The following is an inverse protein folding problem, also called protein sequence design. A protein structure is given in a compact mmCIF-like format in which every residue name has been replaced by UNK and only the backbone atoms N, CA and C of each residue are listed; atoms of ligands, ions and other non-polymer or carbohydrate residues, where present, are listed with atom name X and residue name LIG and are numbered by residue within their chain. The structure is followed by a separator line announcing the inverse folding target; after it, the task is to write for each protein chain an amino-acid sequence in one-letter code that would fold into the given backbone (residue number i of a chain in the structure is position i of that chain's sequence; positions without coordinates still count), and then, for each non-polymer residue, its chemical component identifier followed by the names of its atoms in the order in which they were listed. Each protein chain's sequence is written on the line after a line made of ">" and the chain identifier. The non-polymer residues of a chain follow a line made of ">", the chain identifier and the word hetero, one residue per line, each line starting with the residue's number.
data_IF_617046177847
#
_entry.id   IF_617046177847
#
_cell.length_a   1.000
_cell.length_b   1.000
_cell.length_c   1.000
_cell.angle_alpha   90.00
_cell.angle_beta   90.00
_cell.angle_gamma   90.00
#
_symmetry.space_group_name_H-M   'P 1'
#
loop_
_entity.id
_entity.type
_entity.pdbx_description
1 polymer ?
#
# COMPACT_ATOMS: atom_id res chain seq x y z
N UNK A 1 -20.19 14.78 28.46
CA UNK A 1 -19.33 15.32 28.18
C UNK A 1 -19.80 16.01 26.61
N UNK A 2 -19.80 17.31 26.56
CA UNK A 2 -19.74 18.41 25.69
C UNK A 2 -18.65 17.94 25.03
N UNK A 3 -18.16 17.46 23.46
CA UNK A 3 -16.84 18.07 22.89
C UNK A 3 -16.63 18.73 22.54
N UNK A 4 -15.22 18.97 23.52
CA UNK A 4 -14.31 20.13 23.44
C UNK A 4 -14.02 21.10 22.20
N UNK A 5 -14.17 20.35 21.11
CA UNK A 5 -14.06 20.71 19.67
C UNK A 5 -15.08 21.06 19.38
N UNK A 6 -16.19 21.21 19.80
CA UNK A 6 -17.44 21.99 19.25
C UNK A 6 -17.46 23.30 20.26
N UNK A 7 -16.74 23.57 21.30
CA UNK A 7 -16.88 24.79 22.09
C UNK A 7 -15.92 25.58 21.24
N UNK A 8 -15.40 25.14 20.46
CA UNK A 8 -14.22 26.33 19.81
C UNK A 8 -15.08 26.52 18.09
N UNK A 9 -15.99 25.84 18.06
CA UNK A 9 -16.86 26.06 16.57
C UNK A 9 -17.62 27.09 17.33
N UNK A 10 -17.84 27.28 18.59
CA UNK A 10 -19.16 28.50 19.04
C UNK A 10 -18.25 30.15 18.62
N UNK A 11 -19.10 30.57 17.68
CA UNK A 11 -18.67 32.12 17.47
C UNK A 11 -19.66 32.95 18.10
N UNK A 12 -19.59 34.44 18.30
CA UNK A 12 -20.53 35.24 18.11
C UNK A 12 -21.21 36.08 16.69
N UNK A 13 -21.90 36.45 16.44
CA UNK A 13 -22.46 37.20 14.98
C UNK A 13 -22.45 38.31 15.53
N UNK A 14 -22.52 39.69 14.66
CA UNK A 14 -21.95 41.18 15.11
C UNK A 14 -23.76 41.78 16.11
N UNK A 15 -25.04 40.50 15.99
CA UNK A 15 -26.17 41.07 16.62
C UNK A 15 -26.02 40.24 18.27
N UNK A 16 -24.80 39.91 18.39
CA UNK A 16 -24.62 39.44 19.75
C UNK A 16 -24.90 37.44 19.81
N UNK A 17 -25.52 36.91 18.67
CA UNK A 17 -26.01 35.77 18.55
C UNK A 17 -24.97 34.82 18.65
N UNK A 18 -25.44 33.47 19.34
CA UNK A 18 -24.48 32.40 19.23
C UNK A 18 -24.23 31.67 17.87
N UNK A 19 -23.33 31.51 17.18
CA UNK A 19 -23.90 30.96 16.39
C UNK A 19 -22.53 29.26 15.97
N UNK A 20 -22.85 28.62 15.49
CA UNK A 20 -21.44 27.26 14.99
C UNK A 20 -21.04 27.81 13.71
N UNK A 21 -19.56 27.94 14.23
CA UNK A 21 -18.74 28.63 13.05
C UNK A 21 -18.56 27.21 11.59
N UNK A 22 -19.03 27.60 10.70
CA UNK A 22 -18.66 26.54 9.60
C UNK A 22 -17.23 26.24 9.39
N UNK A 23 -16.68 25.07 8.86
CA UNK A 23 -15.48 24.83 8.72
C UNK A 23 -15.48 25.45 7.45
N UNK A 24 -13.75 25.63 7.34
CA UNK A 24 -13.41 26.07 6.24
C UNK A 24 -13.39 24.89 5.01
N UNK A 25 -13.28 25.27 3.67
CA UNK A 25 -13.12 24.35 2.90
C UNK A 25 -11.48 24.02 2.63
N UNK A 26 -10.99 22.52 2.79
CA UNK A 26 -9.42 22.13 2.92
C UNK A 26 -9.00 21.14 1.76
N UNK A 27 -9.86 19.91 1.75
CA UNK A 27 -9.11 18.84 0.92
C UNK A 27 -9.36 19.10 -0.61
N UNK A 28 -10.71 19.84 -0.97
CA UNK A 28 -11.24 19.66 -2.00
C UNK A 28 -11.00 20.82 -3.05
N UNK A 29 -10.31 22.31 -2.00
CA UNK A 29 -9.86 23.36 -2.37
C UNK A 29 -8.22 22.96 -2.97
N UNK A 30 -7.44 22.46 -2.36
CA UNK A 30 -5.96 22.35 -1.97
C UNK A 30 -5.72 21.78 -3.25
N UNK A 31 -4.20 22.68 -3.70
CA UNK A 31 -3.71 22.02 -4.89
C UNK A 31 -2.57 20.67 -4.24
N UNK A 32 -2.89 19.60 -5.09
CA UNK A 32 -1.98 18.46 -4.80
C UNK A 32 -0.92 18.51 -5.05
N UNK A 33 0.36 17.82 -4.62
CA UNK A 33 1.59 17.92 -4.76
C UNK A 33 2.06 16.64 -4.30
N UNK A 34 2.99 16.43 -5.14
CA UNK A 34 3.36 14.55 -5.40
C UNK A 34 4.02 14.35 -3.94
N UNK A 35 4.27 15.05 -2.66
CA UNK A 35 4.53 14.54 -1.67
C UNK A 35 3.51 14.28 -0.82
N UNK A 36 2.49 15.05 -0.95
CA UNK A 36 1.98 14.37 -0.18
C UNK A 36 0.27 13.87 -1.26
N UNK A 37 0.57 13.04 -1.99
CA UNK A 37 -0.09 11.92 -2.65
C UNK A 37 0.65 10.69 -2.13
N UNK A 38 1.99 10.42 -1.95
CA UNK A 38 3.05 9.46 -1.81
C UNK A 38 2.91 9.44 -0.46
N UNK A 39 2.24 10.56 0.69
CA UNK A 39 2.20 10.40 2.09
C UNK A 39 0.71 9.24 2.67
N UNK A 40 0.07 9.77 1.55
CA UNK A 40 -1.43 9.47 1.65
C UNK A 40 -1.36 7.33 1.09
N UNK A 41 -0.60 7.01 0.31
CA UNK A 41 -0.52 6.45 -0.21
C UNK A 41 0.85 5.55 0.49
N UNK A 42 1.57 5.70 1.01
CA UNK A 42 2.07 4.96 1.95
C UNK A 42 1.26 4.25 3.23
N UNK A 43 0.73 5.16 3.34
CA UNK A 43 -0.66 4.92 4.71
C UNK A 43 -1.38 3.51 4.17
N UNK A 44 -2.21 4.10 2.75
CA UNK A 44 -2.78 2.70 2.44
C UNK A 44 -2.02 1.54 2.05
N UNK A 45 -1.15 1.70 1.30
CA UNK A 45 0.04 0.45 1.41
C UNK A 45 0.92 -0.30 2.60
N UNK A 46 0.65 0.54 3.55
CA UNK A 46 0.89 0.03 5.16
C UNK A 46 -0.56 -0.63 5.61
N UNK A 47 -1.44 -0.46 4.99
CA UNK A 47 -2.61 -0.89 5.70
C UNK A 47 -2.53 -2.65 5.07
N UNK A 48 -2.60 -2.67 3.52
CA UNK A 48 -3.00 -3.27 2.64
C UNK A 48 -1.58 -4.48 2.72
N UNK A 49 -0.63 -3.80 3.20
CA UNK A 49 1.09 -4.80 3.49
C UNK A 49 0.66 -5.49 4.53
N UNK A 50 0.06 -4.65 5.77
CA UNK A 50 -0.09 -5.71 7.27
C UNK A 50 -1.70 -6.77 6.77
N UNK A 51 -2.62 -6.10 6.38
CA UNK A 51 -3.44 -7.02 5.77
C UNK A 51 -2.98 -8.32 5.03
N UNK A 52 -2.13 -8.42 3.69
CA UNK A 52 -1.94 -9.11 3.48
C UNK A 52 -0.69 -10.11 4.09
N UNK A 53 -0.53 -9.61 5.02
CA UNK A 53 0.79 -10.08 5.79
C UNK A 53 0.00 -11.91 6.91
N UNK A 54 -1.04 -11.02 7.15
CA UNK A 54 -2.07 -11.86 7.87
C UNK A 54 -2.94 -13.11 7.41
N UNK A 55 -3.28 -12.30 5.96
CA UNK A 55 -3.35 -13.37 5.28
C UNK A 55 -1.59 -14.70 4.23
N UNK A 56 -0.80 -14.01 4.48
CA UNK A 56 0.26 -15.04 4.45
C UNK A 56 0.14 -15.96 5.84
N UNK A 57 0.40 -15.16 6.66
CA UNK A 57 -0.17 -16.53 7.82
C UNK A 57 -0.95 -17.11 7.63
N UNK A 58 -1.81 -17.09 7.43
CA UNK A 58 -2.69 -18.05 7.21
C UNK A 58 -2.55 -19.34 5.86
N UNK A 59 -1.84 -18.63 4.78
CA UNK A 59 -1.89 -19.40 3.78
C UNK A 59 -0.25 -20.72 4.14
N UNK A 60 0.25 -19.79 5.21
CA UNK A 60 1.91 -20.85 5.58
C UNK A 60 1.19 -21.30 6.71
N UNK A 61 0.12 -21.80 7.54
CA UNK A 61 -0.40 -22.38 8.44
C UNK A 61 -1.13 -23.57 7.51
N UNK A 62 -1.62 -23.31 6.52
CA UNK A 62 -2.32 -24.09 5.60
C UNK A 62 -1.22 -25.03 5.37
N UNK A 63 -0.35 -24.63 4.75
CA UNK A 63 1.24 -25.21 4.11
C UNK A 63 1.73 -26.59 5.12
N UNK A 64 1.32 -25.49 6.26
CA UNK A 64 1.70 -26.85 7.69
C UNK A 64 0.86 -28.16 7.81
N UNK A 65 -0.38 -27.63 8.10
CA UNK A 65 -1.42 -28.23 7.73
C UNK A 65 -1.40 -29.80 7.28
N UNK A 66 -0.36 -29.68 6.07
CA UNK A 66 -0.73 -30.65 5.33
C UNK A 66 -1.70 -30.42 4.12
N UNK A 67 -1.18 -31.65 2.96
CA UNK A 67 -1.76 -31.14 1.35
C UNK A 67 -3.14 -31.15 1.29
N UNK A 68 -3.94 -31.61 1.89
CA UNK A 68 -5.67 -31.10 1.72
C UNK A 68 -5.75 -29.75 2.04
N UNK A 69 -5.26 -29.33 3.16
CA UNK A 69 -5.47 -28.00 3.25
C UNK A 69 -5.04 -26.76 2.39
N UNK A 70 -3.38 -27.29 1.96
CA UNK A 70 -2.87 -26.65 1.06
C UNK A 70 -3.27 -26.49 -0.59
N UNK A 71 -3.69 -27.58 -0.64
CA UNK A 71 -4.46 -27.35 -1.74
C UNK A 71 -5.68 -26.40 -2.38
N UNK A 72 -6.28 -26.08 -1.05
CA UNK A 72 -7.26 -25.19 -0.96
C UNK A 72 -6.84 -24.02 -0.97
N UNK A 73 -5.76 -23.62 -0.23
CA UNK A 73 -4.90 -22.11 -0.11
C UNK A 73 -4.34 -22.01 -1.32
N UNK A 74 -4.18 -23.09 -2.46
CA UNK A 74 -3.54 -23.07 -4.02
C UNK A 74 -4.24 -22.64 -4.70
N UNK A 75 -5.63 -22.77 -4.19
CA UNK A 75 -6.69 -22.76 -5.39
C UNK A 75 -7.34 -21.63 -5.83
N UNK A 76 -7.24 -20.66 -3.84
CA UNK A 76 -7.22 -19.23 -4.04
C UNK A 76 -6.63 -18.24 -4.34
N UNK A 77 -5.06 -18.90 -4.24
CA UNK A 77 -3.92 -18.01 -4.48
C UNK A 77 -3.30 -18.28 -5.62
N UNK A 78 -4.10 -19.56 -6.54
CA UNK A 78 -3.48 -20.59 -8.13
C UNK A 78 -4.02 -19.47 -9.35
N UNK A 79 -5.82 -18.89 -9.17
CA UNK A 79 -6.46 -18.09 -10.08
C UNK A 79 -5.99 -17.04 -10.16
N UNK A 80 -6.17 -16.29 -11.96
CA UNK A 80 -5.60 -15.22 -12.04
C UNK A 80 -6.06 -13.58 -10.51
N UNK A 81 -7.42 -14.06 -10.61
CA UNK A 81 -7.44 -13.23 -9.26
C UNK A 81 -6.48 -12.89 -7.90
N UNK A 82 -6.23 -14.07 -7.55
CA UNK A 82 -5.92 -14.39 -6.35
C UNK A 82 -4.12 -14.05 -6.77
N UNK A 83 -3.48 -14.39 -7.76
CA UNK A 83 -2.01 -13.63 -8.68
C UNK A 83 -2.45 -12.05 -8.90
N UNK A 84 -3.29 -11.84 -8.90
CA UNK A 84 -3.61 -10.10 -9.26
C UNK A 84 -3.32 -9.62 -8.12
N UNK A 85 -3.89 -10.50 -6.79
CA UNK A 85 -4.05 -9.70 -5.30
C UNK A 85 -2.30 -10.05 -5.11
N UNK A 86 -1.99 -10.65 -5.06
CA UNK A 86 -0.78 -11.20 -4.40
C UNK A 86 0.30 -10.34 -4.86
N UNK A 87 0.30 -10.26 -6.44
CA UNK A 87 1.09 -9.11 -7.10
C UNK A 87 0.69 -7.75 -6.56
N UNK A 88 -0.80 -7.12 -6.33
CA UNK A 88 -0.59 -6.04 -5.62
C UNK A 88 -0.17 -6.24 -4.21
N UNK A 89 -0.35 -6.89 -3.65
CA UNK A 89 0.39 -6.79 -2.14
C UNK A 89 2.15 -7.01 -2.03
N UNK A 90 2.40 -7.41 -3.11
CA UNK A 90 3.92 -7.11 -3.17
C UNK A 90 4.28 -5.77 -3.56
N UNK A 91 3.55 -5.18 -4.58
CA UNK A 91 3.65 -3.63 -5.33
C UNK A 91 3.74 -2.96 -3.79
N UNK A 92 2.41 -3.15 -2.75
CA UNK A 92 2.48 -2.39 -1.55
C UNK A 92 3.47 -3.09 -0.56
N UNK A 93 3.89 -3.83 -0.25
CA UNK A 93 4.96 -4.18 0.41
C UNK A 93 6.10 -3.20 -0.03
N UNK A 94 6.74 -3.57 -1.61
CA UNK A 94 7.77 -2.50 -1.51
C UNK A 94 7.38 -0.99 -1.90
N UNK A 95 6.26 -0.52 -2.43
CA UNK A 95 5.76 0.62 -1.97
C UNK A 95 6.22 1.40 -0.82
N UNK A 96 5.52 0.89 0.08
CA UNK A 96 5.35 1.17 1.89
C UNK A 96 7.15 0.90 2.34
N UNK A 97 7.68 -0.11 1.74
CA UNK A 97 8.94 -0.31 2.27
C UNK A 97 10.18 1.37 1.55
N UNK A 98 9.76 1.35 0.29
CA UNK A 98 10.92 2.78 -0.03
C UNK A 98 10.25 3.77 0.61
N UNK A 99 8.90 3.97 0.91
CA UNK A 99 8.59 5.23 1.70
C UNK A 99 9.01 5.05 3.20
N UNK A 100 9.00 3.86 3.26
CA UNK A 100 9.51 3.99 5.35
C UNK A 100 10.90 4.43 4.85
N UNK A 101 11.51 3.72 4.28
CA UNK A 101 12.71 4.24 4.05
C UNK A 101 13.65 5.70 4.13
N UNK A 102 12.69 6.26 3.05
CA UNK A 102 12.09 7.81 3.17
C UNK A 102 11.62 8.65 4.46
N UNK A 103 11.03 8.19 5.22
CA UNK A 103 10.74 8.31 6.32
C UNK A 103 11.70 8.72 7.55
N UNK A 104 12.31 7.19 7.82
CA UNK A 104 13.27 6.85 8.60
C UNK A 104 14.67 7.75 7.92
N UNK A 105 15.09 8.15 6.69
CA UNK A 105 16.00 9.45 6.45
C UNK A 105 15.50 10.77 7.18
N UNK A 106 14.44 11.18 7.13
CA UNK A 106 14.05 12.45 7.42
C UNK A 106 13.57 12.27 8.69
N UNK A 107 13.65 11.18 9.22
CA UNK A 107 13.45 10.94 11.25
C UNK A 107 14.61 11.03 11.47
N UNK A 108 16.16 10.86 10.39
CA UNK A 108 17.53 10.89 10.94
C UNK A 108 18.26 12.50 11.32
N UNK A 109 16.94 13.27 10.95
CA UNK A 109 17.53 14.88 9.87
C UNK A 109 18.26 15.00 9.15
N UNK A 110 17.75 14.18 8.00
CA UNK A 110 18.49 14.53 6.66
C UNK A 110 17.16 14.61 5.97
N UNK A 111 17.64 15.36 4.61
CA UNK A 111 16.35 15.26 3.31
C UNK A 111 15.31 15.71 3.43
N UNK A 112 14.85 16.84 4.65
CA UNK A 112 13.72 17.19 4.81
C UNK A 112 13.25 18.26 4.18
N UNK A 113 14.15 18.86 3.36
CA UNK A 113 14.54 20.57 2.67
C UNK A 113 13.36 20.18 1.68
N UNK A 114 13.12 21.49 1.07
CA UNK A 114 11.97 21.32 0.32
C UNK A 114 12.22 20.96 -1.04
N UNK A 115 13.54 21.14 -1.26
CA UNK A 115 13.73 21.25 -2.24
C UNK A 115 14.16 19.32 -2.59
N UNK A 116 14.94 18.79 -1.46
CA UNK A 116 15.38 17.76 -1.65
C UNK A 116 13.67 16.60 -1.34
N UNK A 117 12.88 17.29 -0.88
CA UNK A 117 11.61 16.90 -1.22
C UNK A 117 10.97 16.53 -2.17
N UNK A 118 11.12 17.37 -3.16
CA UNK A 118 10.79 17.88 -4.45
C UNK A 118 11.09 16.26 -5.25
N UNK A 119 12.84 16.35 -5.18
CA UNK A 119 13.79 15.31 -5.87
C UNK A 119 13.32 14.12 -5.23
N UNK A 120 12.82 13.42 -4.11
CA UNK A 120 12.95 12.55 -3.75
C UNK A 120 11.84 11.80 -3.56
N UNK A 121 10.62 12.64 -4.07
CA UNK A 121 9.25 12.41 -5.05
C UNK A 121 9.56 11.33 -6.31
N UNK A 122 10.06 11.97 -7.08
CA UNK A 122 9.82 10.77 -8.36
C UNK A 122 11.04 9.89 -8.27
N UNK A 123 12.08 9.72 -7.74
CA UNK A 123 13.26 8.71 -7.53
C UNK A 123 12.01 7.68 -6.86
N UNK A 124 11.48 8.17 -5.81
CA UNK A 124 10.88 6.91 -5.06
C UNK A 124 9.54 6.40 -5.31
N UNK A 125 9.36 6.73 -6.96
CA UNK A 125 8.12 6.30 -7.85
C UNK A 125 8.57 5.69 -8.56
N UNK A 126 10.48 5.84 -9.19
CA UNK A 126 10.80 5.62 -10.15
C UNK A 126 11.41 3.92 -9.40
N UNK A 127 11.90 4.00 -8.37
CA UNK A 127 12.61 2.72 -7.61
C UNK A 127 11.03 1.99 -7.26
N UNK A 128 10.21 2.11 -6.55
CA UNK A 128 8.82 1.45 -6.79
C UNK A 128 8.52 0.41 -7.58
N UNK A 129 8.41 1.33 -8.72
CA UNK A 129 7.97 0.71 -10.02
C UNK A 129 9.19 -0.21 -10.40
N UNK A 130 10.26 0.41 -10.51
CA UNK A 130 10.83 -0.48 -11.37
C UNK A 130 11.55 -1.97 -10.48
N UNK A 131 11.54 -1.56 -9.03
CA UNK A 131 11.37 -3.25 -7.74
C UNK A 131 10.77 -4.06 -8.25
N UNK A 132 9.06 -3.56 -8.29
CA UNK A 132 7.93 -3.96 -8.35
C UNK A 132 7.81 -4.64 -9.54
N UNK A 133 7.74 -4.18 -10.69
CA UNK A 133 8.29 -4.86 -12.29
C UNK A 133 8.79 -5.93 -12.21
N UNK A 134 9.96 -5.31 -11.83
CA UNK A 134 11.52 -6.77 -11.66
C UNK A 134 10.44 -8.19 -10.81
N UNK A 135 10.59 -7.93 -9.79
CA UNK A 135 9.93 -8.67 -8.83
C UNK A 135 8.56 -9.27 -9.60
N UNK A 136 7.74 -8.67 -10.11
CA UNK A 136 6.54 -9.13 -10.95
C UNK A 136 6.71 -10.27 -12.05
N UNK A 137 7.38 -9.77 -12.54
CA UNK A 137 8.05 -10.15 -13.64
C UNK A 137 8.86 -11.38 -13.74
N UNK A 138 9.59 -11.36 -13.06
CA UNK A 138 10.17 -12.89 -12.17
C UNK A 138 9.21 -14.04 -11.69
N UNK A 139 8.42 -13.56 -10.48
CA UNK A 139 7.00 -14.49 -10.54
C UNK A 139 6.66 -15.28 -11.68
N UNK A 140 6.00 -14.31 -12.61
CA UNK A 140 4.92 -14.68 -13.29
C UNK A 140 6.03 -15.20 -14.46
N UNK A 141 7.20 -15.15 -15.01
CA UNK A 141 8.37 -15.83 -15.40
C UNK A 141 8.12 -17.18 -15.04
N UNK A 142 8.40 -17.20 -13.83
CA UNK A 142 8.93 -19.01 -12.56
C UNK A 142 7.72 -19.69 -13.33
N UNK A 143 6.23 -19.20 -12.79
CA UNK A 143 4.98 -19.08 -13.10
C UNK A 143 4.73 -20.13 -14.53
N UNK A 144 4.99 -19.37 -15.71
CA UNK A 144 4.85 -19.44 -17.08
C UNK A 144 5.85 -20.82 -17.45
N UNK A 145 7.22 -20.78 -16.68
CA UNK A 145 8.28 -21.74 -16.94
C UNK A 145 7.64 -23.34 -16.62
N UNK A 146 6.78 -22.89 -15.02
CA UNK A 146 6.77 -24.29 -14.64
C UNK A 146 4.96 -25.08 -15.40
N UNK A 147 4.14 -24.00 -15.68
CA UNK A 147 3.59 -24.67 -16.45
C UNK A 147 3.82 -25.44 -17.91
N UNK A 148 4.30 -24.85 -18.42
CA UNK A 148 4.99 -24.88 -19.53
C UNK A 148 5.81 -26.49 -19.35
N UNK A 149 6.50 -26.37 -18.40
CA UNK A 149 6.86 -27.89 -18.04
C UNK A 149 6.07 -29.08 -17.39
N UNK A 150 5.01 -28.94 -16.79
CA UNK A 150 3.26 -29.70 -16.41
C UNK A 150 3.27 -30.19 -17.79
N UNK A 151 3.02 -29.13 -18.14
CA UNK A 151 2.20 -29.10 -19.86
C UNK A 151 2.97 -30.46 -21.29
N UNK A 152 4.50 -29.99 -20.92
CA UNK A 152 5.11 -31.04 -21.60
C UNK A 152 5.27 -32.51 -21.17
N UNK A 153 5.14 -32.64 -19.75
CA UNK A 153 5.36 -33.41 -18.78
C UNK A 153 4.12 -34.66 -19.20
N UNK A 154 3.04 -33.96 -19.46
CA UNK A 154 1.52 -34.86 -19.62
C UNK A 154 1.35 -35.07 -20.86
N UNK A 155 1.88 -34.89 -21.89
CA UNK A 155 2.13 -35.11 -23.40
C UNK A 155 3.44 -35.79 -23.72
N UNK A 156 3.85 -36.33 -22.89
CA UNK A 156 4.58 -37.33 -22.51
C UNK A 156 4.34 -39.00 -21.78
N UNK A 157 3.40 -38.71 -21.24
CA UNK A 157 2.77 -39.78 -20.59
C UNK A 157 1.43 -40.52 -21.14
#
# INVERSE_FOLDING_TARGET
>A
MQDIRKALYVGTRSDGRLIQRPMSPHLQIYRYRLSMVLSISNRLTGVAATGGAALGVFWLAAAAKGPKAFATARKVTGNPAGQLLLVGWLASVVYHTVGGIRHLIWDSGKRYDKEELNKDGPVAVGVTAGVSTVLAAGLLGVAAKRARAVAKAGKAS
#
